data_IF_775429555870
#
_entry.id   IF_775429555870
#
_cell.length_a   1.000
_cell.length_b   1.000
_cell.length_c   1.000
_cell.angle_alpha   90.00
_cell.angle_beta   90.00
_cell.angle_gamma   90.00
#
_symmetry.space_group_name_H-M   'P 1'
#
loop_
_entity.id
_entity.type
_entity.pdbx_description
1 polymer ?
#
# COMPACT_ATOMS: atom_id res chain seq x y z
N UNK A 1 7.46 -27.07 11.47
CA UNK A 1 7.20 -25.26 11.91
C UNK A 1 5.50 -24.77 12.16
N UNK A 2 5.56 -24.08 12.91
CA UNK A 2 3.91 -24.08 13.25
C UNK A 2 3.80 -22.30 12.80
N UNK A 3 3.34 -22.57 11.53
CA UNK A 3 2.66 -21.23 10.72
C UNK A 3 1.79 -20.80 11.76
N UNK A 4 2.07 -19.93 11.86
CA UNK A 4 0.82 -19.22 12.96
C UNK A 4 0.06 -17.87 12.06
N UNK A 5 -1.19 -18.42 11.61
CA UNK A 5 -1.65 -17.36 10.52
C UNK A 5 -1.88 -16.21 11.05
N UNK A 6 -1.96 -15.91 12.64
CA UNK A 6 -2.23 -15.23 13.32
C UNK A 6 -0.82 -13.99 12.94
N UNK A 7 0.39 -14.91 13.03
CA UNK A 7 1.34 -13.46 13.26
C UNK A 7 1.88 -13.17 11.86
N UNK A 8 1.10 -14.36 10.54
CA UNK A 8 1.16 -13.97 9.07
C UNK A 8 0.11 -12.54 8.57
N UNK A 9 -1.20 -12.64 9.30
CA UNK A 9 -1.50 -11.61 9.28
C UNK A 9 -1.20 -10.41 9.73
N UNK A 10 -0.46 -10.56 10.92
CA UNK A 10 -0.38 -8.67 11.57
C UNK A 10 1.16 -9.03 10.55
N UNK A 11 2.08 -9.52 9.69
CA UNK A 11 3.11 -8.92 8.94
C UNK A 11 2.39 -8.75 8.06
N UNK A 12 1.26 -8.96 7.20
CA UNK A 12 0.92 -8.65 6.35
C UNK A 12 -0.01 -7.02 6.54
N UNK A 13 -0.95 -6.73 7.88
CA UNK A 13 -1.45 -5.66 8.17
C UNK A 13 -0.17 -4.69 8.35
N UNK A 14 0.95 -4.87 8.76
CA UNK A 14 2.11 -3.74 8.64
C UNK A 14 2.27 -3.25 7.66
N UNK A 15 2.55 -4.34 6.34
CA UNK A 15 3.11 -4.11 5.76
C UNK A 15 2.04 -3.49 4.80
N UNK A 16 0.80 -2.89 4.61
CA UNK A 16 -0.24 -2.59 3.94
C UNK A 16 -0.24 -0.93 4.72
N UNK A 17 -0.05 -0.87 5.60
CA UNK A 17 0.05 0.13 6.34
C UNK A 17 1.33 0.94 5.85
N UNK A 18 2.23 0.34 5.72
CA UNK A 18 3.72 0.82 5.02
C UNK A 18 3.80 1.39 3.89
N UNK A 19 3.21 0.72 2.85
CA UNK A 19 2.64 0.83 1.21
C UNK A 19 1.75 1.89 1.78
N UNK A 20 0.46 1.60 1.81
CA UNK A 20 -0.13 3.49 2.10
C UNK A 20 0.32 4.64 2.37
N UNK A 21 1.24 4.26 3.45
CA UNK A 21 1.99 5.77 3.62
C UNK A 21 3.21 6.14 2.51
N UNK A 22 3.27 5.04 1.88
CA UNK A 22 4.79 5.75 1.10
C UNK A 22 3.73 5.53 -0.24
N UNK A 23 2.45 4.94 -0.90
CA UNK A 23 1.58 5.95 -1.72
C UNK A 23 1.60 6.98 -1.43
N UNK A 24 0.87 7.45 -0.52
CA UNK A 24 0.50 8.40 -0.10
C UNK A 24 1.66 9.84 -0.60
N UNK A 25 3.12 9.59 0.14
CA UNK A 25 4.01 10.53 0.01
C UNK A 25 4.35 10.48 -1.36
N UNK A 26 4.36 9.46 -2.28
CA UNK A 26 4.86 9.81 -3.31
C UNK A 26 3.73 10.13 -4.12
N UNK A 27 2.44 9.96 -3.92
CA UNK A 27 1.67 11.00 -4.50
C UNK A 27 1.74 12.37 -4.04
N UNK A 28 1.97 12.97 -3.50
CA UNK A 28 1.99 14.20 -2.48
C UNK A 28 3.13 14.88 -3.76
N UNK A 29 1.99 16.17 -4.40
CA UNK A 29 2.27 16.99 -5.68
C UNK A 29 2.23 16.79 -6.93
N UNK A 30 1.94 15.40 -6.90
CA UNK A 30 1.96 14.85 -8.41
C UNK A 30 0.07 14.88 -9.15
N UNK A 31 -0.53 14.40 -7.74
CA UNK A 31 -1.83 14.22 -7.77
C UNK A 31 -2.74 15.10 -7.60
N UNK A 32 -4.13 15.72 -8.63
CA UNK A 32 -5.02 16.57 -7.94
C UNK A 32 -5.67 15.79 -6.79
N UNK A 33 -5.80 14.75 -6.64
CA UNK A 33 -7.19 14.19 -5.76
C UNK A 33 -5.66 13.19 -4.67
N UNK A 34 -4.94 13.82 -3.43
CA UNK A 34 -4.42 12.69 -2.74
C UNK A 34 -5.28 11.61 -1.75
N UNK A 35 -6.90 12.25 -1.40
CA UNK A 35 -7.25 11.33 -0.83
C UNK A 35 -8.11 10.29 -1.43
N UNK A 36 -8.31 10.37 -2.59
CA UNK A 36 -8.89 8.93 -3.28
C UNK A 36 -7.31 8.50 -4.12
N UNK A 37 -6.31 8.37 -4.29
CA UNK A 37 -5.26 7.38 -4.32
C UNK A 37 -4.92 6.87 -2.90
N UNK A 38 -5.20 7.50 -1.65
CA UNK A 38 -4.74 7.04 -0.59
C UNK A 38 -5.86 5.70 -0.09
N UNK A 39 -7.25 6.18 -0.67
CA UNK A 39 -8.47 5.59 -0.40
C UNK A 39 -8.17 3.88 -0.98
N UNK A 40 -7.84 4.17 -2.56
CA UNK A 40 -7.26 3.43 -3.81
C UNK A 40 -6.24 2.52 -3.37
N UNK A 41 -5.24 3.08 -2.43
CA UNK A 41 -3.98 2.28 -1.62
C UNK A 41 -4.48 1.27 -0.63
N UNK A 42 -5.65 1.64 0.30
CA UNK A 42 -6.43 1.43 1.31
C UNK A 42 -7.21 -0.11 0.84
N UNK A 43 -7.61 -0.02 -0.22
CA UNK A 43 -8.71 -0.98 -0.99
C UNK A 43 -8.42 -1.58 -1.42
N UNK A 44 -7.11 -1.52 -2.42
CA UNK A 44 -6.17 -2.60 -2.98
C UNK A 44 -5.07 -3.37 -2.04
N UNK A 45 -4.46 -2.80 -0.90
CA UNK A 45 -4.17 -3.44 0.39
C UNK A 45 -5.10 -4.49 1.34
N UNK A 46 -6.44 -3.86 1.23
CA UNK A 46 -7.20 -4.94 2.20
C UNK A 46 -7.55 -6.09 1.61
N UNK A 47 -7.98 -6.07 0.31
CA UNK A 47 -8.58 -7.25 -0.54
C UNK A 47 -7.27 -7.90 -1.49
N UNK A 48 -6.14 -7.51 -1.68
CA UNK A 48 -5.29 -7.59 -2.46
C UNK A 48 -3.60 -6.80 -2.09
N UNK A 49 -2.58 -7.56 -1.01
CA UNK A 49 -1.96 -6.56 -0.20
C UNK A 49 -0.64 -6.95 -1.40
N UNK A 50 -0.70 -7.52 -2.12
CA UNK A 50 0.39 -8.10 -3.23
C UNK A 50 -0.07 -7.39 -4.23
N UNK A 51 -1.04 -6.40 -4.56
CA UNK A 51 -1.20 -5.65 -5.94
C UNK A 51 -1.44 -3.94 -4.93
N UNK A 52 -1.48 -3.78 -3.80
CA UNK A 52 -1.19 -2.47 -3.33
C UNK A 52 0.28 -2.31 -3.25
N UNK A 53 1.44 -3.47 -3.33
CA UNK A 53 2.62 -2.68 -3.40
C UNK A 53 2.91 -2.44 -4.88
N UNK A 54 2.38 -3.13 -5.57
CA UNK A 54 2.73 -2.71 -6.79
C UNK A 54 2.22 -1.50 -7.61
N UNK A 55 1.22 -1.09 -7.00
CA UNK A 55 0.22 -0.17 -6.59
C UNK A 55 1.41 1.29 -6.16
N UNK A 56 2.08 0.64 -4.95
CA UNK A 56 2.88 2.03 -4.83
C UNK A 56 4.38 2.03 -5.55
N UNK A 57 4.83 0.93 -6.19
CA UNK A 57 5.95 0.77 -6.72
C UNK A 57 5.87 1.90 -8.04
N UNK A 58 4.46 1.49 -8.65
CA UNK A 58 4.07 2.38 -9.56
C UNK A 58 4.07 4.13 -9.33
N UNK A 59 3.65 4.31 -8.17
CA UNK A 59 3.96 5.75 -8.00
C UNK A 59 5.18 6.25 -7.70
N UNK A 60 5.87 5.47 -7.02
CA UNK A 60 7.56 5.41 -6.97
C UNK A 60 7.97 5.74 -8.35
N UNK A 61 8.21 5.07 -9.01
CA UNK A 61 8.85 5.21 -10.70
C UNK A 61 8.18 5.86 -11.28
N UNK A 62 6.79 6.45 -10.78
CA UNK A 62 6.35 7.87 -11.30
C UNK A 62 6.34 9.02 -10.75
N UNK A 63 7.23 8.73 -9.91
CA UNK A 63 7.81 10.06 -9.01
C UNK A 63 9.41 10.60 -9.77
N UNK A 64 9.87 9.46 -9.91
CA UNK A 64 11.43 9.76 -10.88
C UNK A 64 10.57 10.34 -12.04
#
# INVERSE_FOLDING_TARGET
>A
MNINATFWGQVLCFAAVIAIFFTVKFARGKASNLLLIGFYAFLLNVFLPSVGWIYCGYWHVKQR
#
